data_IF_608945307453
#
_entry.id   IF_608945307453
#
_cell.length_a   1.000
_cell.length_b   1.000
_cell.length_c   1.000
_cell.angle_alpha   90.00
_cell.angle_beta   90.00
_cell.angle_gamma   90.00
#
_symmetry.space_group_name_H-M   'P 1'
#
loop_
_entity.id
_entity.type
_entity.pdbx_description
1 polymer ?
#
# COMPACT_ATOMS: atom_id res chain seq x y z
N UNK A 1 1.94 -15.96 24.03
CA UNK A 1 1.60 -15.82 23.18
C UNK A 1 2.02 -15.21 22.12
N UNK A 2 2.80 -15.12 21.30
CA UNK A 2 3.63 -14.32 20.27
C UNK A 2 2.64 -13.53 19.19
N UNK A 3 2.73 -12.28 18.68
CA UNK A 3 1.43 -11.58 18.55
C UNK A 3 2.05 -11.60 16.86
N UNK A 4 1.73 -12.07 15.56
CA UNK A 4 2.38 -12.60 14.46
C UNK A 4 2.16 -10.51 14.09
N UNK A 5 3.52 -10.15 13.72
CA UNK A 5 3.46 -8.92 13.35
C UNK A 5 3.16 -8.32 11.92
N UNK A 6 2.37 -7.88 11.36
CA UNK A 6 2.03 -6.89 10.04
C UNK A 6 2.06 -5.82 9.95
N UNK A 7 2.89 -5.66 8.56
CA UNK A 7 3.29 -4.53 8.13
C UNK A 7 2.67 -4.33 6.90
N UNK A 8 2.05 -2.77 6.69
CA UNK A 8 1.76 -2.66 5.25
C UNK A 8 2.70 -2.07 4.33
N UNK A 9 2.83 -2.37 2.95
CA UNK A 9 3.12 -1.72 2.19
C UNK A 9 2.43 -1.78 0.82
N UNK A 10 2.35 0.06 0.63
CA UNK A 10 1.72 0.39 -0.49
C UNK A 10 3.05 0.81 -1.85
N UNK A 11 2.35 0.30 -3.33
CA UNK A 11 2.94 0.81 -4.10
C UNK A 11 3.16 1.84 -4.30
N UNK A 12 3.60 3.39 -4.40
CA UNK A 12 3.30 4.50 -5.29
C UNK A 12 3.81 5.06 -6.40
N UNK A 13 3.74 5.48 -7.44
CA UNK A 13 4.28 5.78 -8.57
C UNK A 13 4.52 6.93 -8.19
N UNK A 14 4.91 8.11 -9.31
CA UNK A 14 4.79 9.56 -9.19
C UNK A 14 3.63 9.56 -9.95
N UNK A 15 2.83 11.08 -9.34
CA UNK A 15 1.49 11.25 -9.30
C UNK A 15 1.43 12.14 -11.48
N UNK A 16 2.46 12.49 -12.08
CA UNK A 16 2.43 12.49 -13.57
C UNK A 16 1.92 11.33 -14.22
N UNK A 17 1.28 11.69 -15.28
CA UNK A 17 0.53 10.77 -16.01
C UNK A 17 -0.62 9.67 -15.46
N UNK A 18 -0.66 9.64 -14.34
CA UNK A 18 -1.71 9.10 -13.27
C UNK A 18 -3.13 9.12 -13.67
N UNK A 19 -3.91 8.07 -13.84
CA UNK A 19 -5.09 7.88 -13.66
C UNK A 19 -5.46 8.09 -15.24
N UNK A 20 -4.53 7.91 -16.07
CA UNK A 20 -4.93 8.38 -17.69
C UNK A 20 -6.13 7.37 -18.74
N UNK A 21 -6.82 6.75 -17.64
CA UNK A 21 -8.29 6.54 -17.87
C UNK A 21 -9.40 7.19 -17.69
N UNK A 22 -8.87 8.55 -17.29
CA UNK A 22 -9.84 9.49 -17.14
C UNK A 22 -9.38 10.74 -17.69
N UNK A 23 -8.45 10.35 -18.65
CA UNK A 23 -7.71 11.68 -19.11
C UNK A 23 -9.46 12.21 -20.67
N UNK A 24 -10.60 11.34 -21.41
CA UNK A 24 -11.44 12.08 -21.51
C UNK A 24 -12.67 12.89 -20.58
N UNK A 25 -12.39 12.52 -19.16
CA UNK A 25 -13.01 13.94 -17.99
C UNK A 25 -12.26 14.81 -17.36
N UNK A 26 -10.93 13.84 -17.63
CA UNK A 26 -10.36 15.20 -16.17
C UNK A 26 -8.75 15.93 -17.15
N UNK A 27 -8.28 16.70 -17.26
CA UNK A 27 -7.38 17.93 -17.25
C UNK A 27 -6.00 16.79 -16.74
N UNK A 28 -4.26 17.27 -17.32
CA UNK A 28 -3.78 16.41 -16.55
C UNK A 28 -3.76 16.72 -14.94
N UNK A 29 -3.51 18.17 -15.00
CA UNK A 29 -3.55 18.98 -13.27
C UNK A 29 -4.46 17.78 -12.17
N UNK A 30 -6.05 18.17 -13.13
CA UNK A 30 -6.88 17.39 -12.22
C UNK A 30 -6.52 15.69 -11.88
N UNK A 31 -6.14 14.61 -13.05
CA UNK A 31 -5.84 13.48 -12.38
C UNK A 31 -4.66 13.38 -11.62
N UNK A 32 -3.55 14.39 -11.63
CA UNK A 32 -2.45 14.41 -10.73
C UNK A 32 -3.08 14.46 -9.07
N UNK A 33 -3.69 15.49 -9.35
CA UNK A 33 -4.38 16.47 -7.50
C UNK A 33 -5.19 15.06 -7.25
N UNK A 34 -6.22 14.54 -8.49
CA UNK A 34 -6.96 13.18 -7.65
C UNK A 34 -6.11 11.85 -7.30
N UNK A 35 -4.89 11.60 -7.74
CA UNK A 35 -4.25 10.46 -7.75
C UNK A 35 -3.55 10.99 -6.13
N UNK A 36 -2.93 12.63 -6.39
CA UNK A 36 -2.67 12.81 -4.45
C UNK A 36 -3.27 12.47 -3.73
N UNK A 37 -4.71 13.22 -4.12
CA UNK A 37 -5.59 12.90 -3.15
C UNK A 37 -6.01 11.53 -2.18
N UNK A 38 -6.08 10.86 -3.36
CA UNK A 38 -6.41 8.92 -3.14
C UNK A 38 -5.50 8.40 -2.70
N UNK A 39 -4.02 9.01 -2.85
CA UNK A 39 -2.80 8.25 -1.68
C UNK A 39 -3.08 8.75 -0.43
N UNK A 40 -3.51 10.17 0.10
CA UNK A 40 -3.65 10.48 1.28
C UNK A 40 -4.53 10.09 1.90
N UNK A 41 -5.76 9.72 1.02
CA UNK A 41 -6.44 8.99 1.60
C UNK A 41 -6.07 7.53 2.28
N UNK A 42 -5.64 6.73 1.15
CA UNK A 42 -5.41 5.48 1.62
C UNK A 42 -4.59 5.62 3.18
N UNK A 43 -3.39 6.20 2.79
CA UNK A 43 -1.96 6.30 3.77
C UNK A 43 -3.00 6.89 5.16
N UNK A 44 -3.72 8.01 4.95
CA UNK A 44 -4.31 8.29 6.74
C UNK A 44 -5.37 7.34 6.84
N UNK A 45 -5.25 6.52 6.24
CA UNK A 45 -6.55 5.22 7.04
C UNK A 45 -5.91 3.81 7.27
N UNK A 46 -4.95 3.31 6.90
CA UNK A 46 -3.48 3.17 6.81
C UNK A 46 -2.65 3.03 8.13
N UNK A 47 -2.21 4.30 8.05
CA UNK A 47 -1.65 4.87 9.48
C UNK A 47 -2.57 4.68 10.75
N UNK A 48 -3.98 4.82 10.65
CA UNK A 48 -4.99 4.87 11.50
C UNK A 48 -5.42 3.12 11.88
N UNK A 49 -4.87 2.67 11.37
CA UNK A 49 -5.63 0.83 11.16
C UNK A 49 -5.12 0.55 12.39
N UNK A 50 -5.62 -0.50 13.47
CA UNK A 50 -4.63 -0.77 14.68
C UNK A 50 -4.12 -2.44 14.50
N UNK A 51 -3.03 -2.47 14.99
CA UNK A 51 -2.61 -4.15 14.89
C UNK A 51 -1.53 -4.01 13.74
N UNK A 52 -1.68 -3.06 13.14
CA UNK A 52 -0.33 -2.89 12.03
C UNK A 52 1.12 -2.63 12.86
N UNK A 53 1.77 -3.76 12.59
CA UNK A 53 3.34 -2.92 13.44
C UNK A 53 4.30 -2.13 12.25
N UNK A 54 3.61 -1.11 11.26
CA UNK A 54 4.56 -0.29 10.81
C UNK A 54 3.43 -0.19 8.92
N UNK A 55 3.63 1.35 8.38
CA UNK A 55 3.35 1.57 7.66
C UNK A 55 5.06 1.68 6.57
N UNK A 56 4.66 1.26 5.49
CA UNK A 56 5.99 0.96 4.08
C UNK A 56 5.21 1.70 3.02
N UNK A 57 5.91 3.02 1.98
CA UNK A 57 5.71 2.94 0.94
C UNK A 57 6.95 2.96 0.32
N UNK A 58 6.55 2.06 -1.10
CA UNK A 58 7.51 2.13 -1.91
C UNK A 58 7.90 3.01 -3.13
N UNK A 59 8.54 3.80 -3.61
CA UNK A 59 8.37 4.80 -4.71
C UNK A 59 9.61 5.28 -4.88
N UNK A 60 9.99 5.47 -6.32
CA UNK A 60 10.83 6.38 -7.18
C UNK A 60 10.55 7.90 -7.00
N UNK A 61 9.28 8.12 -6.59
CA UNK A 61 9.30 9.62 -6.93
C UNK A 61 9.44 10.48 -5.24
N UNK A 62 9.91 11.89 -5.86
CA UNK A 62 10.34 12.63 -4.15
C UNK A 62 8.79 13.51 -3.27
N UNK A 63 7.54 13.48 -3.99
CA UNK A 63 6.53 13.75 -3.72
C UNK A 63 5.67 12.88 -2.92
N UNK A 64 5.97 11.65 -3.80
CA UNK A 64 5.58 10.61 -2.58
C UNK A 64 6.12 10.00 -1.57
N UNK A 65 7.37 10.23 -1.58
CA UNK A 65 8.30 10.08 -0.74
C UNK A 65 7.83 11.54 0.72
N UNK A 66 7.55 12.36 0.38
CA UNK A 66 7.26 13.65 1.24
C UNK A 66 6.38 12.93 1.34
N UNK A 67 4.96 12.62 1.10
CA UNK A 67 3.98 12.79 1.59
C UNK A 67 3.40 11.56 2.85
N UNK A 68 4.18 10.42 2.36
CA UNK A 68 4.43 9.21 2.71
C UNK A 68 4.88 9.43 4.44
N UNK A 69 6.08 10.10 4.13
CA UNK A 69 6.97 10.58 5.62
C UNK A 69 6.32 11.18 5.99
N UNK A 70 5.28 12.61 5.95
CA UNK A 70 4.59 13.60 6.79
C UNK A 70 3.58 12.66 7.50
N UNK A 71 2.98 11.40 6.80
CA UNK A 71 1.56 10.90 7.31
C UNK A 71 2.21 9.90 8.62
N UNK A 72 3.67 9.44 8.65
CA UNK A 72 4.29 8.53 9.26
C UNK A 72 4.33 7.34 8.81
N UNK A 73 4.45 6.93 7.66
CA UNK A 73 4.78 6.02 6.99
C UNK A 73 6.65 5.94 6.44
N UNK A 74 7.38 4.74 6.73
CA UNK A 74 8.74 4.92 5.79
C UNK A 74 8.41 4.37 4.76
N UNK A 75 9.41 5.02 4.28
CA UNK A 75 9.74 5.09 2.43
C UNK A 75 11.21 4.08 2.36
N UNK A 76 10.51 3.13 1.35
CA UNK A 76 11.77 2.37 0.89
C UNK A 76 11.78 2.84 -0.95
N UNK A 77 12.88 3.28 -0.94
CA UNK A 77 13.45 3.96 -2.47
C UNK A 77 13.62 3.00 -3.44
N UNK A 78 12.87 3.41 -4.60
CA UNK A 78 12.97 2.35 -5.57
C UNK A 78 13.36 3.52 -6.63
N UNK A 79 14.85 2.99 -7.04
CA UNK A 79 15.67 3.99 -8.21
C UNK A 79 14.97 3.89 -9.37
N UNK A 80 14.37 2.82 -9.82
CA UNK A 80 14.26 1.77 -11.54
C UNK A 80 12.60 1.69 -11.18
N UNK A 81 11.85 2.46 -11.52
CA UNK A 81 10.40 2.08 -11.90
C UNK A 81 10.06 1.16 -13.02
N UNK A 82 9.74 0.09 -12.64
CA UNK A 82 9.67 -1.23 -13.73
C UNK A 82 8.32 -1.88 -13.89
N UNK A 83 7.72 -0.96 -13.03
CA UNK A 83 6.53 -1.66 -13.22
C UNK A 83 5.85 -1.38 -11.15
N UNK A 84 4.78 -2.03 -11.49
CA UNK A 84 4.07 -1.95 -9.99
C UNK A 84 4.49 -3.68 -9.33
N UNK A 85 4.44 -4.37 -9.67
CA UNK A 85 4.74 -5.89 -9.73
C UNK A 85 6.41 -5.51 -9.59
N UNK A 86 6.97 -5.16 -9.84
CA UNK A 86 8.65 -5.07 -9.35
C UNK A 86 8.66 -4.07 -8.57
N UNK A 87 7.81 -3.19 -8.34
CA UNK A 87 8.72 -2.54 -7.00
C UNK A 87 7.89 -3.09 -5.63
N UNK A 88 6.86 -3.83 -5.60
CA UNK A 88 6.40 -4.84 -4.82
C UNK A 88 7.53 -5.74 -4.20
N UNK A 89 8.03 -6.68 -5.75
CA UNK A 89 8.72 -7.25 -5.24
C UNK A 89 10.17 -7.33 -4.63
N UNK A 90 10.83 -5.64 -5.16
CA UNK A 90 11.73 -5.22 -4.85
C UNK A 90 11.48 -4.92 -3.01
N UNK A 91 11.02 -4.13 -2.74
CA UNK A 91 10.01 -3.88 -1.43
C UNK A 91 10.04 -4.79 -0.48
N UNK A 92 10.03 -5.78 -1.02
CA UNK A 92 9.20 -7.32 -0.26
C UNK A 92 11.06 -7.82 0.08
N UNK A 93 11.49 -7.88 -0.79
CA UNK A 93 12.93 -8.15 -0.58
C UNK A 93 13.91 -7.54 0.38
N UNK A 94 13.74 -5.92 0.48
CA UNK A 94 13.95 -4.92 1.58
C UNK A 94 13.48 -5.23 3.05
N UNK A 95 12.15 -5.65 3.05
CA UNK A 95 11.22 -5.67 4.12
C UNK A 95 11.64 -6.76 4.65
N UNK A 96 12.28 -7.99 3.84
CA UNK A 96 12.84 -9.62 4.85
C UNK A 96 13.98 -9.22 5.39
N UNK A 97 14.77 -8.49 4.43
CA UNK A 97 16.11 -7.84 5.20
C UNK A 97 15.97 -7.44 6.66
N UNK A 98 14.72 -6.62 6.63
CA UNK A 98 14.71 -6.29 7.80
C UNK A 98 13.65 -7.05 8.86
N UNK A 99 13.77 -8.27 9.01
CA UNK A 99 13.23 -9.27 9.44
C UNK A 99 11.53 -8.97 9.57
N UNK A 100 10.53 -8.60 8.84
CA UNK A 100 9.36 -8.31 8.15
C UNK A 100 8.96 -9.05 7.44
N UNK A 101 8.12 -10.30 7.93
CA UNK A 101 8.06 -11.62 7.19
C UNK A 101 6.26 -11.57 7.21
N UNK A 102 5.21 -10.91 7.44
CA UNK A 102 4.22 -10.94 7.16
C UNK A 102 3.50 -9.28 6.90
N UNK A 103 3.45 -9.08 5.47
CA UNK A 103 3.21 -8.06 4.69
C UNK A 103 1.67 -8.46 4.26
N UNK A 104 0.73 -7.36 4.31
CA UNK A 104 0.21 -6.54 3.65
C UNK A 104 0.07 -6.09 2.71
N UNK A 105 -0.13 -6.10 1.42
CA UNK A 105 0.36 -4.97 0.04
C UNK A 105 -1.20 -4.68 -0.70
N UNK A 106 -1.20 -3.40 -0.30
CA UNK A 106 -2.32 -2.51 -0.85
C UNK A 106 -1.92 -1.87 -1.77
N UNK A 107 -3.31 -1.65 -2.69
CA UNK A 107 -3.28 -0.40 -3.43
C UNK A 107 -3.49 1.15 -3.02
N UNK A 108 -2.66 2.18 -3.40
CA UNK A 108 -2.78 3.64 -3.36
C UNK A 108 -3.71 4.11 -3.52
N UNK A 109 -4.80 3.49 -4.55
CA UNK A 109 -5.91 4.28 -5.11
C UNK A 109 -7.20 3.86 -5.19
N UNK A 110 -7.25 3.20 -3.83
CA UNK A 110 -8.94 2.89 -3.01
C UNK A 110 -9.10 3.84 -1.98
N UNK A 111 -9.25 5.02 -1.98
CA UNK A 111 -9.59 6.44 -1.58
C UNK A 111 -10.52 6.12 -0.84
N UNK A 112 -11.85 5.21 -0.55
CA UNK A 112 -12.91 5.23 -0.03
C UNK A 112 -12.58 3.80 1.32
N UNK A 113 -11.09 3.58 1.47
CA UNK A 113 -10.47 2.34 2.11
C UNK A 113 -11.02 2.90 3.76
N UNK A 114 -11.36 2.46 5.00
CA UNK A 114 -11.54 2.23 6.61
C UNK A 114 -10.02 2.29 6.79
N UNK A 115 -10.09 2.35 7.89
CA UNK A 115 -9.05 1.38 8.69
C UNK A 115 -9.51 0.51 9.69
N UNK A 116 -11.10 0.22 10.12
CA UNK A 116 -11.51 -0.72 10.49
C UNK A 116 -11.97 -1.90 9.35
N UNK A 117 -11.13 -1.66 7.42
CA UNK A 117 -11.72 -3.00 6.56
C UNK A 117 -10.28 -3.60 6.89
N UNK A 118 -9.24 -2.96 7.00
CA UNK A 118 -8.11 -3.68 7.42
C UNK A 118 -8.04 -4.30 8.83
N UNK A 119 -8.72 -3.69 10.31
CA UNK A 119 -8.43 -4.33 10.94
C UNK A 119 -9.21 -5.58 11.07
N UNK A 120 -10.22 -5.74 10.04
CA UNK A 120 -11.26 -6.76 10.21
C UNK A 120 -10.35 -8.00 9.01
N UNK A 121 -9.48 -8.02 8.33
CA UNK A 121 -8.73 -8.93 7.57
C UNK A 121 -7.47 -8.86 8.79
N UNK A 122 -6.73 -8.07 9.48
CA UNK A 122 -5.79 -8.81 10.48
C UNK A 122 -6.04 -9.48 11.26
N UNK A 123 -7.46 -9.38 11.79
CA UNK A 123 -8.44 -10.20 13.20
C UNK A 123 -8.64 -11.99 12.52
N UNK A 124 -8.40 -11.92 10.74
CA UNK A 124 -8.64 -13.16 10.11
C UNK A 124 -7.52 -14.13 9.86
N UNK A 125 -6.28 -12.89 9.93
CA UNK A 125 -4.92 -13.22 10.23
C UNK A 125 -4.34 -13.99 11.45
N UNK A 126 -5.17 -13.00 12.54
CA UNK A 126 -4.42 -13.21 13.70
C UNK A 126 -5.10 -15.38 14.04
N UNK A 127 -6.80 -15.20 13.90
CA UNK A 127 -6.91 -16.55 13.55
C UNK A 127 -6.57 -17.98 13.11
N UNK A 128 -5.43 -17.41 12.53
CA UNK A 128 -5.26 -18.56 11.61
C UNK A 128 -4.07 -19.32 12.13
N UNK A 129 -3.53 -20.81 12.28
CA UNK A 129 -3.03 -21.59 12.42
C UNK A 129 -1.44 -21.22 11.57
N UNK A 130 -0.37 -20.96 12.52
CA UNK A 130 1.03 -20.20 11.92
C UNK A 130 1.80 -21.32 12.17
N UNK A 131 1.29 -22.32 11.57
CA UNK A 131 2.40 -23.80 11.40
C UNK A 131 2.67 -23.76 9.70
N UNK A 132 1.23 -23.23 8.99
CA UNK A 132 1.60 -23.32 7.59
C UNK A 132 1.56 -21.82 6.72
N UNK A 133 2.59 -21.75 5.93
CA UNK A 133 2.41 -20.46 5.09
C UNK A 133 1.10 -19.86 4.45
N UNK A 134 0.40 -18.72 4.42
CA UNK A 134 -0.72 -18.76 3.75
C UNK A 134 -0.41 -17.17 3.18
N UNK A 135 -2.03 -17.23 2.08
CA UNK A 135 -1.97 -15.69 1.87
C UNK A 135 -3.55 -15.81 1.34
N UNK A 136 -3.57 -14.34 2.22
CA UNK A 136 -5.51 -13.90 2.15
C UNK A 136 -5.53 -13.01 1.04
N UNK A 137 -6.54 -12.96 -0.13
CA UNK A 137 -6.78 -12.34 -0.73
C UNK A 137 -7.97 -11.30 -0.72
N UNK A 138 -7.88 -10.28 -0.82
CA UNK A 138 -9.08 -9.63 -0.84
C UNK A 138 -9.53 -9.03 -2.66
N UNK A 139 -10.19 -9.62 -3.26
CA UNK A 139 -11.01 -9.25 -4.70
C UNK A 139 -11.32 -8.17 -4.56
N UNK A 140 -10.65 -7.43 -6.09
CA UNK A 140 -11.41 -6.19 -6.03
C UNK A 140 -12.75 -5.94 -6.88
N UNK A 141 -13.48 -4.81 -6.86
CA UNK A 141 -14.79 -4.49 -6.80
C UNK A 141 -15.01 -5.24 -8.40
N UNK A 142 -14.68 -5.28 -9.21
CA UNK A 142 -14.87 -5.46 -11.00
C UNK A 142 -14.62 -7.04 -10.97
N UNK A 143 -13.83 -7.28 -9.69
CA UNK A 143 -13.08 -8.61 -9.85
C UNK A 143 -12.79 -9.29 -10.56
N UNK A 144 -11.83 -8.19 -11.48
CA UNK A 144 -10.84 -8.52 -12.19
C UNK A 144 -9.14 -8.52 -11.90
N UNK A 145 -9.15 -8.12 -10.55
CA UNK A 145 -8.24 -7.90 -9.74
C UNK A 145 -8.19 -8.36 -8.49
N UNK A 146 -6.79 -8.64 -7.49
CA UNK A 146 -6.75 -8.46 -6.26
C UNK A 146 -6.77 -7.27 -5.69
#
# INVERSE_FOLDING_TARGET
MIIMKVSALIPAKGFINAKHRLAPLLSAAKRELLAEAMLRDVLSQVVLARGLEAVFVVTGDERVSEIASSLGAHVIREENERGETEAVTFALAEMKQRAIHCVLVMPGDIPLLRSGDIELLLEQISAHDRSVPFALLTPSHDRMGT
#
